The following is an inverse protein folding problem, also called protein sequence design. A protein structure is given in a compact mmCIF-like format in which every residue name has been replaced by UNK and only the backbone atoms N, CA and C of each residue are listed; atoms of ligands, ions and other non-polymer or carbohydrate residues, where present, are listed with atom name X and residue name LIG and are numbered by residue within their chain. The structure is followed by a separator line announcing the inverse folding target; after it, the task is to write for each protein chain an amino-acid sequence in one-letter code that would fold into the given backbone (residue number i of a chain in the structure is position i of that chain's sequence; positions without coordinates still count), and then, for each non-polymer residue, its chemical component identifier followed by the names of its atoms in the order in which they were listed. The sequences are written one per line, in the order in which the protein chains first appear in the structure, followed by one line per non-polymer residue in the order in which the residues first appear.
data_IF_725032156639
#
_entry.id   IF_725032156639
#
_cell.length_a   1.000
_cell.length_b   1.000
_cell.length_c   1.000
_cell.angle_alpha   90.00
_cell.angle_beta   90.00
_cell.angle_gamma   90.00
#
_symmetry.space_group_name_H-M   'P 1'
#
loop_
_entity.id
_entity.type
_entity.pdbx_description
1 polymer ?
#
# COMPACT_ATOMS: atom_id res chain seq x y z
N UNK A 1 -17.70 -6.68 -3.31
CA UNK A 1 -16.09 -6.58 -3.55
C UNK A 1 -15.43 -6.12 -2.00
N UNK A 2 -14.98 -7.24 -1.08
CA UNK A 2 -14.22 -7.36 -0.42
C UNK A 2 -13.01 -8.29 -0.59
N UNK A 3 -11.93 -7.40 -1.25
CA UNK A 3 -10.21 -7.61 -1.46
C UNK A 3 -9.50 -7.46 0.17
N UNK A 4 -9.94 -7.59 1.23
CA UNK A 4 -9.73 -6.88 2.13
C UNK A 4 -8.16 -8.12 2.57
N UNK A 5 -6.66 -7.35 2.49
CA UNK A 5 -5.54 -8.65 2.47
C UNK A 5 -5.21 -9.58 1.22
N UNK A 6 -5.58 -9.21 -0.08
CA UNK A 6 -5.14 -10.28 -0.97
C UNK A 6 -3.66 -9.90 -0.91
N UNK A 7 -2.95 -8.74 -1.43
CA UNK A 7 -1.64 -8.50 -1.54
C UNK A 7 -1.17 -8.36 -0.10
N UNK A 8 -1.17 -8.60 0.99
CA UNK A 8 -0.93 -9.30 2.24
C UNK A 8 -0.77 -10.51 2.61
N UNK A 9 -1.90 -11.37 2.35
CA UNK A 9 -2.25 -12.40 3.12
C UNK A 9 -1.38 -13.52 2.11
N UNK A 10 -1.00 -13.03 0.60
CA UNK A 10 -0.01 -14.13 -0.40
C UNK A 10 1.44 -13.81 0.10
N UNK A 11 2.13 -14.91 0.61
CA UNK A 11 3.23 -15.34 0.82
C UNK A 11 4.19 -15.12 -0.33
N UNK A 12 4.83 -14.33 -0.58
CA UNK A 12 6.23 -14.47 -1.66
C UNK A 12 6.84 -15.43 -1.62
N UNK A 13 7.68 -15.90 -0.27
CA UNK A 13 8.40 -16.71 -0.12
C UNK A 13 8.23 -18.38 -0.15
N UNK A 14 6.45 -18.28 -0.38
CA UNK A 14 5.81 -19.95 -0.61
C UNK A 14 6.53 -20.74 -1.88
N UNK A 15 7.38 -20.63 -2.40
CA UNK A 15 7.58 -21.53 -3.50
C UNK A 15 8.95 -21.73 -3.48
N UNK A 16 9.40 -23.21 -4.28
CA UNK A 16 10.99 -23.35 -4.41
C UNK A 16 11.85 -22.56 -5.63
N UNK A 17 12.09 -21.32 -4.88
CA UNK A 17 12.66 -20.79 -5.78
C UNK A 17 13.93 -19.61 -5.07
N UNK A 18 14.50 -18.28 -5.71
CA UNK A 18 15.45 -16.90 -5.42
C UNK A 18 14.91 -16.13 -4.17
N UNK A 19 15.62 -15.89 -3.67
CA UNK A 19 14.93 -14.92 -2.51
C UNK A 19 14.64 -13.49 -3.00
N UNK A 20 15.00 -13.23 -4.25
CA UNK A 20 14.86 -12.30 -4.93
C UNK A 20 13.42 -11.97 -5.29
N UNK A 21 11.94 -11.23 -4.36
CA UNK A 21 11.22 -10.91 -4.85
C UNK A 21 10.76 -9.32 -5.56
N UNK A 22 9.63 -9.05 -5.97
CA UNK A 22 9.23 -7.68 -6.24
C UNK A 22 7.87 -7.36 -6.42
N UNK A 23 7.55 -6.08 -6.27
CA UNK A 23 6.14 -5.46 -6.93
C UNK A 23 6.46 -4.83 -8.30
N UNK A 24 5.41 -5.62 -9.13
CA UNK A 24 5.44 -4.51 -10.25
C UNK A 24 3.86 -4.02 -10.65
N UNK A 25 4.24 -3.16 -11.06
CA UNK A 25 3.39 -2.28 -11.59
C UNK A 25 3.11 -2.16 -13.12
N UNK A 26 2.31 -2.80 -14.16
CA UNK A 26 2.37 -2.47 -15.23
C UNK A 26 1.76 -1.49 -15.71
N UNK A 27 2.66 -0.68 -17.23
CA UNK A 27 2.58 0.68 -17.31
C UNK A 27 0.97 1.06 -18.71
N UNK A 28 0.45 -0.16 -19.10
CA UNK A 28 -0.74 -0.16 -19.78
C UNK A 28 -1.86 1.20 -19.49
N UNK A 29 -1.94 1.42 -18.36
CA UNK A 29 -2.92 2.53 -17.71
C UNK A 29 -2.55 3.38 -16.28
N UNK A 30 -1.09 2.95 -16.46
CA UNK A 30 -0.92 3.71 -15.30
C UNK A 30 0.53 4.69 -16.01
N UNK A 31 0.18 6.17 -15.54
CA UNK A 31 1.24 6.95 -15.99
C UNK A 31 1.48 7.88 -14.93
N UNK A 32 1.84 9.47 -15.07
CA UNK A 32 2.33 9.76 -13.82
C UNK A 32 1.21 10.59 -13.05
N UNK A 33 0.35 10.78 -14.01
CA UNK A 33 -1.26 11.25 -13.06
C UNK A 33 -1.56 10.13 -11.98
N UNK A 34 -1.50 8.95 -11.93
CA UNK A 34 -1.92 8.19 -11.14
C UNK A 34 -1.05 6.90 -10.75
N UNK A 35 0.33 7.09 -10.89
CA UNK A 35 1.04 6.11 -10.48
C UNK A 35 1.20 6.16 -8.70
N UNK A 36 1.31 7.33 -8.13
CA UNK A 36 1.50 7.24 -6.98
C UNK A 36 0.27 6.73 -5.59
N UNK A 37 -0.94 7.21 -6.41
CA UNK A 37 -1.99 6.59 -5.53
C UNK A 37 -1.98 5.26 -5.65
N UNK A 38 -1.71 4.65 -7.16
CA UNK A 38 -2.32 3.28 -7.43
C UNK A 38 -0.82 2.36 -6.64
N UNK A 39 0.11 3.07 -6.76
CA UNK A 39 1.03 2.25 -6.14
C UNK A 39 0.99 2.06 -4.46
N UNK A 40 1.03 3.22 -4.04
CA UNK A 40 0.84 3.07 -2.54
C UNK A 40 -1.00 3.19 -2.02
N UNK A 41 -1.44 2.95 -0.89
CA UNK A 41 0.02 1.93 -0.15
C UNK A 41 0.01 0.25 -0.44
N UNK A 42 -0.61 -0.12 -1.76
CA UNK A 42 -0.64 -1.42 -1.80
C UNK A 42 0.75 -2.11 -2.21
N UNK A 43 1.83 -1.54 -2.20
CA UNK A 43 3.24 -1.73 -2.49
C UNK A 43 3.98 -1.85 -0.96
N UNK A 44 3.46 -0.94 0.45
CA UNK A 44 3.65 -1.15 1.33
C UNK A 44 3.38 -2.32 2.13
N UNK A 45 2.52 -3.05 1.95
CA UNK A 45 2.00 -4.16 1.74
C UNK A 45 2.95 -5.48 1.79
N UNK A 46 3.34 -5.40 0.37
CA UNK A 46 4.83 -6.19 0.04
C UNK A 46 5.75 -5.83 0.74
N UNK A 47 6.18 -4.11 0.53
CA UNK A 47 6.99 -4.46 1.11
C UNK A 47 7.44 -4.50 2.70
N UNK A 48 6.38 -4.71 3.44
CA UNK A 48 6.76 -5.02 4.94
C UNK A 48 6.68 -7.01 5.00
N UNK A 49 5.88 -7.47 4.20
CA UNK A 49 5.93 -8.98 4.08
C UNK A 49 7.44 -9.37 3.34
N UNK A 50 8.31 -8.80 2.49
CA UNK A 50 9.66 -8.93 2.26
C UNK A 50 10.73 -8.81 3.44
N UNK A 51 10.24 -7.86 4.64
CA UNK A 51 11.53 -7.08 5.38
C UNK A 51 10.85 -7.51 6.94
N UNK A 52 9.94 -7.62 6.91
CA UNK A 52 9.82 -8.55 8.47
C UNK A 52 9.30 -9.62 8.56
N UNK A 53 9.63 -10.53 9.92
CA UNK A 53 9.07 -12.24 10.25
C UNK A 53 7.77 -12.26 9.42
N UNK A 54 8.15 -13.47 8.90
CA UNK A 54 6.76 -14.35 7.60
C UNK A 54 5.83 -14.37 8.90
N UNK A 55 5.98 -15.16 10.67
CA UNK A 55 5.50 -15.40 11.92
C UNK A 55 4.09 -14.26 12.16
N UNK A 56 5.12 -12.80 11.91
CA UNK A 56 4.20 -11.89 12.78
C UNK A 56 3.45 -11.14 11.19
N UNK A 57 3.86 -11.62 10.30
CA UNK A 57 3.01 -10.53 8.65
C UNK A 57 1.95 -11.74 8.35
N UNK A 58 1.41 -12.68 8.78
CA UNK A 58 0.63 -13.69 8.67
C UNK A 58 -0.95 -13.07 8.55
N UNK A 59 -1.25 -12.16 9.05
CA UNK A 59 -2.81 -11.74 9.32
C UNK A 59 -2.64 -10.07 8.36
N UNK A 60 -3.84 -10.29 7.50
CA UNK A 60 -4.43 -8.76 7.07
C UNK A 60 -4.82 -7.99 8.81
N UNK A 61 -5.69 -8.54 8.48
CA UNK A 61 -6.41 -7.77 9.95
C UNK A 61 -5.73 -7.41 11.23
N UNK A 62 -4.41 -8.13 11.49
CA UNK A 62 -3.78 -7.44 12.60
C UNK A 62 -2.66 -6.44 11.43
N UNK A 63 -2.15 -6.59 10.47
CA UNK A 63 -1.71 -5.40 9.53
C UNK A 63 -2.50 -4.05 9.49
N UNK A 64 -4.00 -4.42 9.67
CA UNK A 64 -4.45 -3.25 9.01
C UNK A 64 -4.15 -1.69 10.23
N UNK A 65 -4.11 -1.54 10.93
CA UNK A 65 -4.06 -0.44 12.12
C UNK A 65 -2.33 -0.18 11.71
N UNK A 66 -1.14 -0.71 11.58
CA UNK A 66 -0.50 -0.19 10.98
C UNK A 66 -0.47 0.46 9.93
N UNK A 67 -0.79 -0.70 8.61
CA UNK A 67 -1.29 0.24 7.28
C UNK A 67 -1.82 1.09 7.17
N UNK A 68 -2.52 1.71 8.20
CA UNK A 68 -3.43 2.63 8.49
C UNK A 68 -2.90 4.17 8.58
N UNK A 69 -1.55 3.63 9.76
CA UNK A 69 -1.07 5.12 10.48
C UNK A 69 0.14 5.14 9.07
N UNK A 70 0.38 4.42 8.94
CA UNK A 70 1.40 4.34 7.65
C UNK A 70 1.24 5.33 6.16
N UNK A 71 -0.41 4.92 5.98
CA UNK A 71 -0.91 5.73 4.68
C UNK A 71 -0.95 7.12 5.81
N UNK A 72 -1.38 7.31 6.65
CA UNK A 72 -1.56 9.04 7.15
C UNK A 72 -0.59 9.62 7.06
N UNK A 73 0.74 8.77 7.11
CA UNK A 73 1.96 9.16 7.37
C UNK A 73 2.81 9.97 6.04
N UNK A 74 2.12 8.80 5.12
CA UNK A 74 2.20 9.57 4.19
C UNK A 74 1.51 10.61 3.40
N UNK A 75 0.09 10.57 3.69
CA UNK A 75 -0.43 11.77 3.07
C UNK A 75 0.06 12.94 3.95
N UNK A 76 0.55 12.63 5.14
CA UNK A 76 1.26 14.29 6.06
C UNK A 76 2.71 14.75 5.28
N UNK A 77 3.30 13.77 4.55
CA UNK A 77 4.62 13.95 4.08
C UNK A 77 3.97 14.53 2.36
N UNK A 78 2.92 15.11 2.01
CA UNK A 78 2.58 15.02 0.85
C UNK A 78 2.60 14.34 -0.34
N UNK A 79 2.38 12.84 0.13
CA UNK A 79 1.92 11.67 -0.76
C UNK A 79 0.69 11.59 -0.90
N UNK A 80 0.25 11.80 -2.80
CA UNK A 80 -1.43 11.14 -3.02
C UNK A 80 -1.43 10.14 -2.85
N UNK A 81 -1.55 9.50 -1.68
CA UNK A 81 -1.81 8.12 -1.60
C UNK A 81 -3.15 7.61 -1.27
N UNK A 82 -3.68 6.24 -1.91
CA UNK A 82 -5.05 5.68 -1.98
C UNK A 82 -5.55 5.36 -0.60
N UNK A 83 -6.80 5.24 -0.43
CA UNK A 83 -7.42 4.70 0.80
C UNK A 83 -7.17 3.58 0.74
N UNK A 84 -7.32 2.47 1.61
CA UNK A 84 -6.54 0.76 2.13
C UNK A 84 -7.89 0.65 1.82
N UNK A 85 -8.96 1.01 2.79
CA UNK A 85 -9.95 -0.23 2.56
C UNK A 85 -11.37 0.76 3.46
N UNK A 86 -12.69 0.28 3.32
CA UNK A 86 -13.79 0.93 3.60
C UNK A 86 -13.81 2.83 4.42
N UNK A 87 -14.68 3.24 4.99
CA UNK A 87 -14.26 4.68 4.79
C UNK A 87 -13.27 5.09 5.97
N UNK A 88 -12.78 5.60 5.83
CA UNK A 88 -11.25 5.66 6.82
C UNK A 88 -10.73 7.19 6.07
N UNK A 89 -10.40 7.68 7.38
CA UNK A 89 -9.68 9.02 7.53
C UNK A 89 -8.65 9.34 8.12
N UNK A 90 -7.72 10.31 7.70
CA UNK A 90 -6.25 10.62 8.63
C UNK A 90 -6.48 12.08 9.25
N UNK A 91 -5.90 12.54 10.46
CA UNK A 91 -6.23 13.46 10.97
C UNK A 91 -5.99 14.61 10.25
N UNK A 92 -4.85 14.50 9.41
CA UNK A 92 -4.00 15.36 8.01
C UNK A 92 -4.48 14.54 6.42
N UNK A 93 -5.80 15.34 5.85
CA UNK A 93 -6.05 14.86 4.88
C UNK A 93 -5.19 15.90 3.60
N UNK A 94 -5.53 14.99 2.42
CA UNK A 94 -4.97 15.33 1.37
C UNK A 94 -5.04 16.90 0.48
N UNK A 95 -4.53 18.16 0.83
CA UNK A 95 -5.14 19.09 0.37
C UNK A 95 -4.60 19.08 -1.24
N UNK A 96 -5.94 19.24 -1.88
CA UNK A 96 -5.75 19.36 -4.01
C UNK A 96 -5.64 21.12 -3.63
N UNK A 97 -4.69 21.13 -3.63
CA UNK A 97 -3.65 22.58 -4.15
C UNK A 97 -3.98 22.90 -5.63
N UNK A 98 -5.64 23.73 -5.66
CA UNK A 98 -5.50 24.48 -6.92
C UNK A 98 -5.32 25.39 -7.12
N UNK A 99 -4.39 25.19 -8.41
CA UNK A 99 -3.28 26.43 -8.49
C UNK A 99 -4.19 27.52 -9.40
N UNK A 100 -5.30 28.74 -8.87
CA UNK A 100 -5.99 29.27 -9.84
C UNK A 100 -5.14 29.62 -10.90
N UNK A 101 -5.72 29.56 -12.24
CA UNK A 101 -4.81 29.72 -13.75
C UNK A 101 -4.61 31.43 -13.49
#
# INVERSE_FOLDING_TARGET
MRDRGMYYQCDPQGFPGDQTQKAAIWGEFVDATNLIDRLWPRASAVAERLWSDPALTQSADAAWPRLHEFRCRLVYRGFRVQTINDPDYCPYEWDEKYQEL
#
